data_IF_468201330911
#
_entry.id   IF_468201330911
#
_cell.length_a   1.000
_cell.length_b   1.000
_cell.length_c   1.000
_cell.angle_alpha   90.00
_cell.angle_beta   90.00
_cell.angle_gamma   90.00
#
_symmetry.space_group_name_H-M   'P 1'
#
loop_
_entity.id
_entity.type
_entity.pdbx_description
1 polymer ?
#
# COMPACT_ATOMS: atom_id res chain seq x y z
N UNK A 1 -21.04 36.93 -11.92
CA UNK A 1 -21.30 36.30 -10.67
C UNK A 1 -21.62 34.61 -10.74
N UNK A 2 -22.50 33.89 -11.46
CA UNK A 2 -22.96 32.71 -11.58
C UNK A 2 -21.75 32.01 -12.10
N UNK A 3 -20.95 32.25 -12.73
CA UNK A 3 -19.88 31.19 -13.10
C UNK A 3 -19.12 31.25 -11.71
N UNK A 4 -18.58 32.54 -11.32
CA UNK A 4 -17.62 32.30 -9.53
C UNK A 4 -18.31 31.71 -8.88
N UNK A 5 -19.52 31.85 -8.93
CA UNK A 5 -20.18 30.84 -7.78
C UNK A 5 -19.95 29.34 -8.20
N UNK A 6 -20.23 29.17 -9.28
CA UNK A 6 -20.85 27.66 -9.87
C UNK A 6 -19.01 27.18 -9.92
N UNK A 7 -18.30 28.07 -10.28
CA UNK A 7 -16.93 27.46 -10.06
C UNK A 7 -15.96 27.02 -8.75
N UNK A 8 -16.54 28.02 -7.48
CA UNK A 8 -16.23 28.10 -6.39
C UNK A 8 -16.68 26.68 -5.67
N UNK A 9 -18.33 26.46 -5.76
CA UNK A 9 -18.52 25.46 -5.80
C UNK A 9 -18.12 23.81 -6.25
N UNK A 10 -17.28 23.76 -7.52
CA UNK A 10 -16.76 22.59 -7.73
C UNK A 10 -15.63 22.77 -7.36
N UNK A 11 -14.91 23.54 -6.66
CA UNK A 11 -13.23 23.35 -6.32
C UNK A 11 -14.25 23.06 -4.48
N UNK A 12 -15.10 23.40 -4.02
CA UNK A 12 -14.69 22.83 -2.84
C UNK A 12 -15.31 21.57 -2.48
N UNK A 13 -15.78 20.80 -3.84
CA UNK A 13 -16.50 19.23 -3.87
C UNK A 13 -14.74 18.18 -3.98
N UNK A 14 -13.92 18.79 -4.40
CA UNK A 14 -12.90 17.90 -4.86
C UNK A 14 -11.85 18.14 -3.71
N UNK A 15 -12.09 18.73 -3.02
CA UNK A 15 -11.22 18.99 -1.64
C UNK A 15 -11.50 18.10 -0.40
N UNK A 16 -13.04 17.93 -0.54
CA UNK A 16 -13.49 17.16 0.83
C UNK A 16 -12.81 15.41 0.29
N UNK A 17 -12.73 14.72 -0.68
CA UNK A 17 -11.73 13.55 -1.15
C UNK A 17 -10.39 13.72 -0.29
N UNK A 18 -9.70 14.69 -0.57
CA UNK A 18 -8.41 15.03 -0.18
C UNK A 18 -8.35 14.92 1.36
N UNK A 19 -9.34 15.63 1.58
CA UNK A 19 -9.12 15.52 3.37
C UNK A 19 -9.40 14.33 3.58
N UNK A 20 -10.53 13.61 3.60
CA UNK A 20 -10.91 12.08 4.12
C UNK A 20 -9.95 10.92 3.73
N UNK A 21 -9.18 11.31 2.29
CA UNK A 21 -8.11 10.24 2.24
C UNK A 21 -7.07 10.37 3.31
N UNK A 22 -6.75 11.54 3.65
CA UNK A 22 -5.05 11.85 4.29
C UNK A 22 -5.18 11.61 5.39
N UNK A 23 -7.01 11.70 6.21
CA UNK A 23 -7.10 11.25 7.43
C UNK A 23 -7.26 9.87 7.73
N UNK A 24 -7.57 8.96 6.99
CA UNK A 24 -7.98 8.04 6.69
C UNK A 24 -6.23 6.92 6.74
N UNK A 25 -5.48 7.48 6.06
CA UNK A 25 -4.10 6.82 6.07
C UNK A 25 -3.18 7.69 7.18
N UNK A 26 -3.53 8.71 7.83
CA UNK A 26 -2.80 8.50 9.09
C UNK A 26 -3.55 8.16 10.11
N UNK A 27 -4.89 7.91 10.54
CA UNK A 27 -5.29 6.89 11.52
C UNK A 27 -4.92 5.64 11.34
N UNK A 28 -4.58 5.16 9.65
CA UNK A 28 -4.16 3.80 9.89
C UNK A 28 -2.23 3.83 10.54
N UNK A 29 -1.44 4.60 10.18
CA UNK A 29 -0.27 4.91 10.78
C UNK A 29 -0.63 4.97 12.35
N UNK A 30 -1.57 5.41 12.90
CA UNK A 30 -1.41 5.58 14.72
C UNK A 30 -2.52 4.50 15.13
N UNK A 31 -2.93 3.81 14.29
CA UNK A 31 -3.50 2.17 14.46
C UNK A 31 -1.84 1.43 14.42
N UNK A 32 -1.50 1.69 13.35
CA UNK A 32 -0.31 0.43 13.45
C UNK A 32 0.69 0.63 14.27
N UNK A 33 1.10 2.06 14.56
CA UNK A 33 2.53 2.25 15.68
C UNK A 33 1.52 1.84 16.76
N UNK A 34 0.20 2.03 17.40
CA UNK A 34 -0.90 1.50 18.95
C UNK A 34 -0.08 -0.03 18.99
N UNK A 35 -0.26 -0.99 17.61
CA UNK A 35 0.29 -2.50 17.25
C UNK A 35 -1.40 -2.94 16.48
N UNK A 36 -2.47 -1.94 16.31
CA UNK A 36 -3.72 -2.98 16.04
C UNK A 36 -3.80 -2.80 14.83
N UNK A 37 -3.40 -3.85 14.38
CA UNK A 37 -3.11 -4.17 12.77
C UNK A 37 -4.92 -4.29 11.89
N UNK A 38 -5.76 -4.74 13.03
CA UNK A 38 -6.94 -4.91 12.37
C UNK A 38 -7.65 -3.21 12.15
N UNK A 39 -8.18 -2.28 12.38
CA UNK A 39 -8.05 -1.16 12.63
C UNK A 39 -7.40 -0.34 11.34
N UNK A 40 -6.20 -0.52 11.72
CA UNK A 40 -4.96 0.03 10.42
C UNK A 40 -5.25 -0.47 8.81
N UNK A 41 -5.57 -1.78 8.82
CA UNK A 41 -5.65 -2.32 7.78
C UNK A 41 -7.57 -2.21 7.15
N UNK A 42 -8.50 -1.89 8.22
CA UNK A 42 -9.67 -1.23 8.06
C UNK A 42 -9.23 0.51 7.44
N UNK A 43 -8.71 0.85 7.95
CA UNK A 43 -8.28 2.50 7.44
C UNK A 43 -7.53 2.50 5.80
N UNK A 44 -6.60 1.73 6.27
CA UNK A 44 -6.23 1.51 4.48
C UNK A 44 -6.98 1.10 3.50
N UNK A 45 -8.37 0.40 3.69
CA UNK A 45 -9.24 -0.13 2.98
C UNK A 45 -10.12 1.20 2.44
N UNK A 46 -10.38 2.24 3.28
CA UNK A 46 -10.95 3.65 3.08
C UNK A 46 -10.17 4.16 1.77
N UNK A 47 -8.64 4.48 2.51
CA UNK A 47 -7.53 5.31 2.02
C UNK A 47 -7.66 4.63 0.14
N UNK A 48 -8.16 3.02 -0.35
CA UNK A 48 -8.03 2.46 -1.17
C UNK A 48 -9.61 2.77 -1.80
N UNK A 49 -10.60 3.01 -1.19
CA UNK A 49 -11.73 3.34 -1.77
C UNK A 49 -11.67 4.98 -2.24
N UNK A 50 -11.35 5.69 -1.63
CA UNK A 50 -10.68 7.55 -1.74
C UNK A 50 -9.93 8.04 -2.63
N UNK A 51 -8.65 6.79 -3.28
CA UNK A 51 -7.72 7.22 -3.66
C UNK A 51 -7.73 6.01 -5.54
N UNK A 52 -8.97 6.10 -5.74
CA UNK A 52 -8.78 5.53 -7.35
C UNK A 52 -8.34 6.41 -7.87
N UNK A 53 -8.81 7.79 -7.90
CA UNK A 53 -7.56 8.44 -9.45
C UNK A 53 -6.21 8.89 -9.02
N UNK A 54 -5.50 8.36 -7.80
CA UNK A 54 -4.21 8.75 -6.95
C UNK A 54 -3.68 7.71 -6.65
N UNK A 55 -3.21 7.20 -7.58
CA UNK A 55 -2.26 5.59 -7.88
C UNK A 55 -1.02 6.05 -7.10
N UNK A 56 -0.28 7.39 -6.75
CA UNK A 56 0.54 7.64 -6.14
C UNK A 56 0.70 7.60 -5.10
N UNK A 57 -0.63 7.16 -4.32
CA UNK A 57 -0.11 6.82 -2.40
C UNK A 57 -0.28 5.40 -2.29
N UNK A 58 -0.46 4.93 -3.60
CA UNK A 58 -1.37 3.17 -3.56
C UNK A 58 0.52 2.38 -2.89
N UNK A 59 1.74 3.00 -3.28
CA UNK A 59 2.80 2.44 -2.53
C UNK A 59 2.95 2.42 -1.34
N UNK A 60 2.68 3.43 -0.35
CA UNK A 60 2.69 4.30 0.44
C UNK A 60 1.51 2.89 1.19
N UNK A 61 0.62 3.11 1.27
CA UNK A 61 -0.30 1.63 1.58
C UNK A 61 -0.36 0.42 1.23
N UNK A 62 0.19 0.17 0.10
CA UNK A 62 0.51 -1.13 0.22
C UNK A 62 1.84 -1.81 1.41
N UNK A 63 2.84 -0.84 1.38
CA UNK A 63 4.07 -0.89 2.30
C UNK A 63 3.58 -1.23 3.88
N UNK A 64 2.51 0.18 4.31
CA UNK A 64 1.85 -0.36 5.56
C UNK A 64 1.31 -1.33 5.50
N UNK A 65 0.21 -1.92 4.82
CA UNK A 65 -0.21 -3.30 4.48
C UNK A 65 0.41 -4.31 4.81
N UNK A 66 1.64 -4.59 4.08
CA UNK A 66 2.91 -5.42 3.99
C UNK A 66 3.18 -5.66 5.88
N UNK A 67 3.35 -4.39 6.13
CA UNK A 67 4.05 -4.14 7.58
C UNK A 67 3.10 -5.02 8.95
N UNK A 68 1.58 -4.60 8.47
CA UNK A 68 0.91 -5.28 9.43
C UNK A 68 0.64 -6.57 9.06
N UNK A 69 0.65 -7.16 7.84
CA UNK A 69 0.97 -8.48 7.51
C UNK A 69 2.18 -9.54 8.43
N UNK A 70 3.14 -8.55 8.58
CA UNK A 70 4.55 -8.97 8.86
C UNK A 70 3.99 -9.29 10.99
N UNK A 71 4.00 -8.41 11.38
CA UNK A 71 3.50 -8.04 12.30
C UNK A 71 2.16 -9.75 13.02
N UNK A 72 1.20 -9.68 12.06
CA UNK A 72 0.04 -10.71 12.23
C UNK A 72 0.93 -12.15 11.97
N UNK A 73 2.56 -12.27 11.58
CA UNK A 73 2.87 -13.46 11.17
C UNK A 73 2.63 -14.39 9.80
N UNK A 74 1.73 -12.91 8.68
CA UNK A 74 1.40 -13.72 7.59
C UNK A 74 2.68 -13.20 6.91
N UNK A 75 3.33 -14.27 6.26
CA UNK A 75 4.90 -13.61 5.65
C UNK A 75 5.04 -13.99 4.98
N UNK A 76 4.22 -14.71 3.88
CA UNK A 76 4.20 -15.01 2.32
C UNK A 76 2.98 -13.83 1.88
N UNK A 77 2.24 -13.53 2.34
CA UNK A 77 1.49 -12.18 2.13
C UNK A 77 1.84 -10.75 2.09
N UNK A 78 2.53 -11.01 3.05
CA UNK A 78 3.40 -9.72 3.93
C UNK A 78 4.33 -9.67 2.00
N UNK A 79 5.06 -10.63 1.92
CA UNK A 79 5.94 -10.46 0.49
C UNK A 79 5.70 -10.38 -0.54
N UNK A 80 4.03 -10.85 -0.85
CA UNK A 80 3.51 -10.84 -2.02
C UNK A 80 3.21 -9.03 -1.83
N UNK A 81 2.68 -8.82 -1.15
CA UNK A 81 2.54 -7.12 -0.75
C UNK A 81 3.92 -6.33 -1.28
N UNK A 82 5.04 -6.62 -0.96
CA UNK A 82 6.61 -6.20 -1.03
C UNK A 82 7.02 -6.22 -2.45
N UNK A 83 6.49 -7.18 -2.88
CA UNK A 83 6.55 -7.82 -4.21
C UNK A 83 6.05 -6.91 -5.55
N UNK A 84 5.06 -6.75 -5.02
CA UNK A 84 3.92 -5.97 -6.42
C UNK A 84 4.47 -4.39 -5.72
N UNK A 85 4.84 -3.58 -4.90
CA UNK A 85 5.54 -2.24 -4.84
C UNK A 85 6.51 -2.64 -5.71
N UNK A 86 7.79 -3.47 -5.51
CA UNK A 86 8.93 -3.54 -6.20
C UNK A 86 8.48 -3.56 -7.45
N UNK A 87 7.68 -4.46 -8.33
CA UNK A 87 7.30 -4.76 -9.38
C UNK A 87 6.26 -3.67 -10.24
N UNK A 88 5.36 -2.79 -9.28
CA UNK A 88 4.70 -1.72 -9.80
C UNK A 88 5.42 -0.25 -9.53
N UNK A 89 6.27 -0.22 -9.12
CA UNK A 89 6.34 1.17 -8.34
C UNK A 89 7.85 1.33 -8.49
N UNK A 90 8.77 0.38 -9.35
CA UNK A 90 10.74 0.56 -9.46
C UNK A 90 11.35 1.40 -8.81
N UNK A 91 11.02 2.57 -8.96
CA UNK A 91 11.81 3.70 -8.77
C UNK A 91 11.65 4.61 -7.23
N UNK A 92 10.38 4.16 -6.91
CA UNK A 92 9.42 4.50 -5.79
C UNK A 92 10.40 4.40 -4.50
N UNK A 93 10.74 5.39 -3.26
CA UNK A 93 11.65 5.13 -2.24
C UNK A 93 10.52 3.95 -1.33
N UNK A 94 9.43 3.30 -1.61
CA UNK A 94 8.76 2.52 -1.11
C UNK A 94 9.56 1.20 -1.63
N UNK A 95 9.68 1.06 -2.90
CA UNK A 95 10.43 -0.19 -3.70
C UNK A 95 11.23 -0.22 -2.87
N UNK A 96 12.17 0.39 -2.33
CA UNK A 96 14.04 0.43 -1.83
C UNK A 96 13.59 -0.48 -0.84
N UNK A 97 12.84 0.34 0.01
CA UNK A 97 12.10 -0.25 1.88
C UNK A 97 11.71 -1.82 1.67
N UNK A 98 10.52 -1.69 0.65
CA UNK A 98 10.04 -3.23 0.37
C UNK A 98 11.46 -4.20 0.11
N UNK A 99 12.34 -4.02 -0.63
CA UNK A 99 13.57 -4.91 -1.06
C UNK A 99 14.00 -5.14 0.54
N UNK A 100 14.55 -4.15 1.41
CA UNK A 100 14.98 -4.25 2.86
C UNK A 100 13.88 -5.41 3.20
N UNK A 101 13.03 -4.97 3.44
CA UNK A 101 11.89 -6.02 4.42
C UNK A 101 11.79 -7.44 3.41
N UNK A 102 11.73 -7.52 2.70
CA UNK A 102 12.08 -9.07 1.85
C UNK A 102 13.46 -9.93 2.27
N UNK A 103 14.55 -9.03 2.41
CA UNK A 103 15.71 -9.36 2.73
C UNK A 103 15.86 -9.51 4.05
N UNK A 104 15.22 -9.10 4.91
CA UNK A 104 15.07 -9.74 6.18
C UNK A 104 14.08 -10.05 6.50
N UNK A 105 13.31 -10.80 5.56
CA UNK A 105 12.41 -12.13 5.46
C UNK A 105 13.08 -13.56 5.12
N UNK A 106 13.64 -13.33 4.12
CA UNK A 106 14.79 -14.11 4.04
C UNK A 106 16.00 -14.60 4.52
N UNK A 107 16.99 -13.88 4.99
CA UNK A 107 17.46 -14.29 5.96
C UNK A 107 17.28 -14.48 7.55
N UNK A 108 15.65 -14.57 7.72
CA UNK A 108 14.97 -14.77 8.68
C UNK A 108 14.39 -16.43 8.35
N UNK A 109 14.53 -16.77 7.00
CA UNK A 109 14.20 -18.17 6.64
C UNK A 109 12.20 -18.19 6.66
N UNK A 110 11.63 -16.69 6.71
CA UNK A 110 10.51 -16.77 6.31
C UNK A 110 9.86 -16.56 4.82
N UNK A 111 10.85 -16.09 4.17
CA UNK A 111 10.34 -16.41 2.84
C UNK A 111 11.51 -17.04 2.16
N UNK A 112 11.65 -17.80 1.25
CA UNK A 112 12.14 -18.73 0.19
C UNK A 112 13.71 -17.57 -0.65
N UNK A 113 14.42 -17.77 -0.83
CA UNK A 113 15.02 -17.27 -1.74
C UNK A 113 14.42 -16.86 -3.23
N UNK A 114 13.89 -16.23 -3.76
CA UNK A 114 13.05 -16.31 -5.45
C UNK A 114 14.22 -17.45 -5.74
N UNK A 115 13.48 -18.43 -6.60
CA UNK A 115 13.83 -19.44 -7.25
C UNK A 115 13.22 -19.03 -8.27
N UNK A 116 14.04 -19.17 -9.31
CA UNK A 116 13.54 -18.48 -10.85
C UNK A 116 13.12 -19.66 -11.29
N UNK A 117 11.73 -18.76 -11.78
CA UNK A 117 10.41 -19.33 -12.33
C UNK A 117 11.48 -20.44 -13.32
N UNK A 118 11.11 -21.74 -12.95
CA UNK A 118 11.30 -22.90 -13.75
C UNK A 118 10.40 -22.65 -15.12
N UNK A 119 10.91 -22.59 -16.07
CA UNK A 119 10.29 -22.89 -17.43
C UNK A 119 9.38 -23.94 -17.66
N UNK A 120 8.43 -24.14 -17.50
CA UNK A 120 7.86 -25.23 -18.07
C UNK A 120 7.52 -25.31 -19.27
N UNK A 121 8.36 -26.07 -20.35
CA UNK A 121 7.58 -25.92 -21.85
C UNK A 121 6.19 -26.71 -22.45
N UNK A 122 5.72 -25.91 -22.91
CA UNK A 122 4.34 -26.34 -23.50
C UNK A 122 4.66 -27.75 -23.68
N UNK A 123 3.25 -28.55 -23.91
CA UNK A 123 3.39 -29.74 -24.14
C UNK A 123 3.24 -30.04 -26.18
N UNK A 124 3.79 -30.46 -26.37
CA UNK A 124 3.81 -30.77 -28.20
C UNK A 124 2.39 -30.99 -28.70
#
# INVERSE_FOLDING_TARGET
>A
MRFVLIAALALSATGCTRWSMDHHLNNAYRAYDRGNCEDAMLELSQVDRNSRARRYIQPEVSMLRGQCLERQKLYVDAAQTYQFIIAQYPDNEYAYRARARLETLQSLGWYPPRSSAKAIPAPL
#
